data_IF_666195363023
#
_entry.id   IF_666195363023
#
_cell.length_a   1.000
_cell.length_b   1.000
_cell.length_c   1.000
_cell.angle_alpha   90.00
_cell.angle_beta   90.00
_cell.angle_gamma   90.00
#
_symmetry.space_group_name_H-M   'P 1'
#
loop_
_entity.id
_entity.type
_entity.pdbx_description
1 polymer ?
#
# COMPACT_ATOMS: atom_id res chain seq x y z
N UNK A 1 -3.41 2.66 8.61
CA UNK A 1 -3.76 2.40 7.22
C UNK A 1 -3.35 1.34 6.55
N UNK A 2 -3.82 0.63 6.12
CA UNK A 2 -3.88 -0.42 5.28
C UNK A 2 -3.49 -0.45 3.76
N UNK A 3 -2.62 -1.00 3.08
CA UNK A 3 -2.51 -0.72 1.66
C UNK A 3 -1.72 -1.99 1.65
N UNK A 4 -1.56 -2.49 0.01
CA UNK A 4 -1.08 -4.05 -0.70
C UNK A 4 0.18 -2.97 -1.06
N UNK A 5 0.93 -3.79 -1.30
CA UNK A 5 2.29 -3.32 -1.74
C UNK A 5 2.17 -4.20 -3.18
N UNK A 6 2.58 -3.10 -4.31
CA UNK A 6 2.60 -3.97 -5.92
C UNK A 6 4.24 -3.99 -5.94
N UNK A 7 5.09 -3.97 -4.62
CA UNK A 7 6.41 -5.02 -5.13
C UNK A 7 6.85 -4.63 -3.80
N UNK A 8 7.91 -5.48 -3.50
CA UNK A 8 8.45 -5.79 -2.27
C UNK A 8 9.33 -4.93 -1.46
N UNK A 9 8.64 -4.72 -0.14
CA UNK A 9 9.12 -3.28 0.48
C UNK A 9 10.15 -4.00 1.89
N UNK A 10 11.44 -3.25 1.53
CA UNK A 10 12.12 -3.19 3.02
C UNK A 10 11.39 -3.46 3.83
N UNK A 11 11.55 -4.48 4.88
CA UNK A 11 11.03 -4.13 6.32
C UNK A 11 9.38 -3.79 6.37
N UNK A 12 8.89 -3.93 5.32
CA UNK A 12 7.11 -4.16 5.85
C UNK A 12 6.72 -5.51 4.66
N UNK A 13 6.75 -5.62 3.71
CA UNK A 13 6.75 -7.24 3.13
C UNK A 13 6.60 -7.31 2.16
N UNK A 14 6.46 -8.32 1.29
CA UNK A 14 6.35 -8.41 -0.48
C UNK A 14 5.68 -8.15 -0.85
N UNK A 15 5.53 -8.40 -2.56
CA UNK A 15 4.26 -8.12 -3.67
C UNK A 15 3.26 -8.92 -2.90
N UNK A 16 2.29 -8.19 -2.91
CA UNK A 16 1.21 -8.80 -2.94
C UNK A 16 0.48 -8.75 -1.30
N UNK A 17 0.97 -8.17 -0.49
CA UNK A 17 0.90 -8.23 1.06
C UNK A 17 0.05 -7.05 1.48
N UNK A 18 -0.24 -7.02 2.15
CA UNK A 18 -1.45 -6.72 3.06
C UNK A 18 -0.91 -5.75 4.30
N UNK A 19 -0.60 -4.53 3.87
CA UNK A 19 0.19 -4.32 5.73
C UNK A 19 -0.25 -2.55 6.12
N UNK A 20 0.07 -3.04 7.51
CA UNK A 20 -0.79 -1.66 8.14
C UNK A 20 0.51 -0.91 8.70
N UNK A 21 0.32 0.22 7.81
CA UNK A 21 1.98 1.49 7.92
C UNK A 21 0.81 3.48 8.01
N UNK A 22 1.87 3.83 8.81
CA UNK A 22 1.19 4.72 9.21
C UNK A 22 1.07 5.97 7.99
N UNK A 23 -0.08 6.92 7.85
CA UNK A 23 -0.84 7.69 6.92
C UNK A 23 0.29 8.18 6.25
N UNK A 24 0.72 9.44 7.09
CA UNK A 24 2.10 9.86 6.32
C UNK A 24 2.94 9.02 5.64
N UNK A 25 3.61 8.17 6.01
CA UNK A 25 4.73 7.46 5.46
C UNK A 25 3.76 6.74 4.21
N UNK A 26 2.56 6.14 3.69
CA UNK A 26 2.31 5.70 3.07
C UNK A 26 1.75 6.99 2.08
N UNK A 27 1.44 8.09 2.39
CA UNK A 27 1.08 9.22 1.63
C UNK A 27 2.34 9.97 1.18
N UNK A 28 3.60 9.88 1.63
CA UNK A 28 4.32 10.53 1.28
C UNK A 28 5.49 9.77 0.73
N UNK A 29 5.74 8.00 0.68
CA UNK A 29 6.68 7.30 0.10
C UNK A 29 5.30 6.51 -0.92
N UNK A 30 4.92 5.23 -0.02
CA UNK A 30 4.56 4.60 -0.96
C UNK A 30 3.48 4.61 -2.12
N UNK A 31 2.64 5.92 -1.95
CA UNK A 31 1.58 6.07 -2.83
C UNK A 31 2.41 7.10 -3.98
N UNK A 32 3.30 7.88 -3.83
CA UNK A 32 4.15 8.43 -4.62
C UNK A 32 4.86 7.80 -5.76
N UNK A 33 5.38 6.93 -5.19
CA UNK A 33 6.47 6.20 -5.45
C UNK A 33 5.78 4.86 -6.49
N UNK A 34 4.49 4.86 -6.46
CA UNK A 34 3.66 3.56 -6.97
C UNK A 34 4.09 2.16 -6.97
N UNK A 35 4.59 2.03 -5.17
CA UNK A 35 4.70 1.03 -4.67
C UNK A 35 3.92 0.12 -4.00
N UNK A 36 2.53 0.87 -3.32
CA UNK A 36 1.47 0.26 -2.84
C UNK A 36 0.16 0.89 -3.36
N UNK A 37 -0.68 0.76 -3.15
CA UNK A 37 -2.11 1.14 -3.16
C UNK A 37 -2.96 1.16 -2.09
N UNK A 38 -4.12 1.93 -1.57
CA UNK A 38 -4.80 1.83 -0.71
C UNK A 38 -5.54 0.33 -0.66
N UNK A 39 -5.73 -0.29 0.82
CA UNK A 39 -6.33 -1.43 0.11
C UNK A 39 -8.02 -1.26 0.28
N UNK A 40 -8.53 -0.05 0.42
CA UNK A 40 -9.67 0.39 0.43
C UNK A 40 -10.26 0.96 -0.98
N UNK A 41 -9.25 1.52 -1.77
CA UNK A 41 -9.51 2.06 -2.83
C UNK A 41 -9.88 0.78 -3.76
N UNK A 42 -9.18 -0.26 -3.68
CA UNK A 42 -9.09 -1.39 -4.46
C UNK A 42 -11.02 -2.16 -4.35
N UNK A 43 -11.20 -1.67 -2.87
CA UNK A 43 -12.86 -2.49 -2.55
C UNK A 43 -13.52 -1.53 -3.58
N UNK A 44 -13.63 0.08 -3.82
CA UNK A 44 -14.00 0.62 -4.36
C UNK A 44 -14.03 0.10 -5.85
N UNK A 45 -13.05 -0.14 -6.50
CA UNK A 45 -12.71 -0.21 -7.55
C UNK A 45 -13.65 -1.82 -8.17
N UNK A 46 -13.62 -2.04 -7.40
CA UNK A 46 -14.64 -3.84 -7.70
C UNK A 46 -15.90 -3.35 -7.46
N UNK A 47 -16.16 -2.05 -7.28
CA UNK A 47 -17.87 -2.03 -7.45
C UNK A 47 -18.25 -1.46 -8.50
#
# INVERSE_FOLDING_TARGET
MKVILLTEVKNKGGEGDVVDVAPGFANNYLLPQGMAVLALSLIHISE
#
